data_IF_044138097600
#
_entry.id   IF_044138097600
#
_cell.length_a   1.000
_cell.length_b   1.000
_cell.length_c   1.000
_cell.angle_alpha   90.00
_cell.angle_beta   90.00
_cell.angle_gamma   90.00
#
_symmetry.space_group_name_H-M   'P 1'
#
loop_
_entity.id
_entity.type
_entity.pdbx_description
1 polymer ?
#
# COMPACT_ATOMS: atom_id res chain seq x y z
N UNK A 1 0.21 -11.92 20.37
CA UNK A 1 1.35 -11.67 19.58
C UNK A 1 0.69 -10.80 18.10
N UNK A 2 1.32 -9.59 18.02
CA UNK A 2 1.18 -8.85 17.01
C UNK A 2 0.99 -9.33 15.90
N UNK A 3 -0.19 -8.60 14.84
CA UNK A 3 -0.08 -9.38 13.67
C UNK A 3 0.92 -8.59 12.96
N UNK A 4 1.62 -9.39 11.57
CA UNK A 4 2.60 -8.73 10.78
C UNK A 4 1.87 -8.81 9.48
N UNK A 5 1.87 -7.47 8.50
CA UNK A 5 1.52 -7.59 7.23
C UNK A 5 3.01 -7.50 6.65
N UNK A 6 2.28 -7.75 5.49
CA UNK A 6 3.33 -8.02 3.70
C UNK A 6 2.97 -7.19 2.96
N UNK A 7 3.61 -6.11 2.27
CA UNK A 7 3.09 -4.89 0.77
C UNK A 7 4.04 -4.94 -0.12
N UNK A 8 4.09 -4.65 -1.22
CA UNK A 8 4.28 -4.40 -2.55
C UNK A 8 4.58 -3.00 -2.75
N UNK A 9 5.47 -2.16 -2.95
CA UNK A 9 5.42 -0.99 -3.35
C UNK A 9 5.76 -0.90 -5.24
N UNK A 10 5.41 -0.57 -5.79
CA UNK A 10 5.65 -0.63 -6.93
C UNK A 10 5.93 0.94 -7.37
N UNK A 11 6.64 0.46 -8.36
CA UNK A 11 7.72 2.08 -8.76
C UNK A 11 7.77 2.31 -10.33
N UNK A 12 7.57 3.32 -11.31
CA UNK A 12 8.10 3.01 -12.43
C UNK A 12 9.18 4.23 -12.50
N UNK A 13 9.19 4.60 -13.92
CA UNK A 13 10.24 5.94 -14.17
C UNK A 13 9.44 6.59 -15.13
N UNK A 14 9.48 7.84 -15.21
CA UNK A 14 8.70 9.07 -16.06
C UNK A 14 9.27 9.81 -16.33
N UNK A 15 8.93 11.08 -17.14
CA UNK A 15 9.46 12.38 -17.32
C UNK A 15 9.52 13.01 -16.31
N UNK A 16 8.98 12.50 -15.02
CA UNK A 16 9.06 13.55 -14.21
C UNK A 16 9.85 12.87 -12.92
N UNK A 17 10.86 11.89 -13.22
CA UNK A 17 11.74 10.85 -12.66
C UNK A 17 10.85 9.70 -11.98
N UNK A 18 11.17 9.19 -10.72
CA UNK A 18 10.47 7.86 -10.29
C UNK A 18 9.49 8.34 -9.95
N UNK A 19 8.23 7.29 -9.80
CA UNK A 19 6.56 7.81 -9.32
C UNK A 19 6.41 6.25 -8.94
N UNK A 20 5.97 6.81 -7.56
CA UNK A 20 5.58 5.27 -6.71
C UNK A 20 4.23 5.07 -6.96
N UNK A 21 3.30 3.75 -6.51
CA UNK A 21 1.90 3.11 -6.24
C UNK A 21 1.53 3.49 -5.55
N UNK A 22 0.70 4.40 -4.80
CA UNK A 22 0.29 4.06 -3.44
C UNK A 22 -1.46 4.20 -3.49
N UNK A 23 -2.29 3.44 -2.55
CA UNK A 23 -3.68 2.99 -2.35
C UNK A 23 -4.04 3.91 -1.13
N UNK A 24 -5.04 4.53 -1.38
CA UNK A 24 -6.33 5.35 -0.61
C UNK A 24 -6.79 4.52 0.43
N UNK A 25 -7.12 3.96 1.75
CA UNK A 25 -8.25 3.77 2.27
C UNK A 25 -9.47 4.20 1.80
N UNK A 26 -10.77 3.38 2.21
CA UNK A 26 -12.33 3.59 2.10
C UNK A 26 -12.89 3.82 2.96
N UNK A 27 -13.78 3.70 3.37
CA UNK A 27 -14.75 4.32 4.11
C UNK A 27 -14.99 5.63 4.93
N UNK A 28 -15.39 6.09 5.63
CA UNK A 28 -15.72 7.40 5.79
C UNK A 28 -14.98 7.97 6.73
N UNK A 29 -14.77 7.24 7.67
CA UNK A 29 -13.19 7.64 8.19
C UNK A 29 -12.22 8.68 7.23
N UNK A 30 -11.73 7.74 6.51
CA UNK A 30 -10.36 8.21 5.39
C UNK A 30 -11.03 8.94 4.25
N UNK A 31 -12.44 9.18 4.23
CA UNK A 31 -13.33 10.57 2.77
C UNK A 31 -12.41 11.43 2.50
N UNK A 32 -12.02 12.24 3.70
CA UNK A 32 -11.39 13.70 3.24
C UNK A 32 -10.02 13.61 3.95
N UNK A 33 -9.85 12.37 4.10
CA UNK A 33 -8.22 12.48 4.65
C UNK A 33 -7.11 12.24 3.07
N UNK A 34 -6.08 12.74 3.31
CA UNK A 34 -5.18 12.81 2.30
C UNK A 34 -3.64 13.01 2.35
N UNK A 35 -3.24 13.73 2.84
CA UNK A 35 -1.46 14.14 3.22
C UNK A 35 -1.62 12.68 4.60
N UNK A 36 -0.45 11.92 4.67
CA UNK A 36 -0.52 11.07 5.98
C UNK A 36 -1.75 9.83 5.67
N UNK A 37 -2.43 9.59 4.54
CA UNK A 37 -3.44 9.10 4.53
C UNK A 37 -3.12 7.46 3.28
N UNK A 38 -2.06 7.72 2.77
CA UNK A 38 -1.83 6.57 1.78
C UNK A 38 -0.88 5.60 2.18
N UNK A 39 -1.06 4.13 1.76
CA UNK A 39 -0.24 3.17 2.24
C UNK A 39 -0.03 2.43 0.87
N UNK A 40 1.46 2.03 0.93
CA UNK A 40 1.19 0.99 0.39
C UNK A 40 0.61 -0.37 0.12
N UNK A 41 0.15 -0.79 -1.15
CA UNK A 41 -1.11 -2.19 -1.06
C UNK A 41 -0.48 -3.46 -0.05
N UNK A 42 -1.22 -3.63 1.26
CA UNK A 42 -0.60 -4.41 2.17
C UNK A 42 -1.85 -5.17 2.63
N UNK A 43 -1.26 -6.52 3.01
CA UNK A 43 -2.27 -7.28 4.10
C UNK A 43 -1.78 -8.22 5.01
N UNK A 44 -2.63 -8.86 5.91
CA UNK A 44 -1.76 -9.97 7.46
C UNK A 44 -1.81 -10.70 6.05
N UNK A 45 -0.10 -11.38 7.04
CA UNK A 45 0.31 -12.93 6.29
C UNK A 45 -0.59 -13.99 7.18
N UNK A 46 -0.63 -14.69 6.34
CA UNK A 46 -1.19 -16.12 6.74
C UNK A 46 -0.66 -16.80 7.76
N UNK A 47 -1.14 -17.92 8.45
CA UNK A 47 -0.17 -18.71 9.26
C UNK A 47 0.44 -19.85 8.24
N UNK A 48 1.72 -20.05 8.22
CA UNK A 48 2.74 -20.43 7.52
C UNK A 48 2.77 -20.07 6.42
N UNK A 49 2.36 -18.51 5.38
CA UNK A 49 2.57 -18.33 4.30
C UNK A 49 3.98 -17.56 4.13
N UNK A 50 4.87 -17.55 3.77
CA UNK A 50 5.97 -16.84 2.98
C UNK A 50 5.57 -15.52 2.92
N UNK A 51 6.04 -14.46 3.41
CA UNK A 51 6.26 -13.03 3.80
C UNK A 51 6.17 -12.67 2.24
N UNK A 52 7.10 -13.05 1.20
CA UNK A 52 6.97 -12.20 0.26
C UNK A 52 5.34 -12.77 -0.47
N UNK A 53 5.18 -14.35 -0.62
CA UNK A 53 4.13 -14.85 -1.26
C UNK A 53 2.81 -13.72 -0.88
N UNK A 54 3.02 -13.37 0.42
CA UNK A 54 1.51 -12.88 1.18
C UNK A 54 1.43 -11.28 0.58
N UNK A 55 2.86 -10.89 0.50
CA UNK A 55 3.16 -9.27 -0.46
C UNK A 55 2.17 -9.79 -1.81
N UNK A 56 2.80 -10.34 -2.43
CA UNK A 56 2.36 -10.48 -3.81
C UNK A 56 0.95 -11.11 -4.07
N UNK A 57 0.06 -11.78 -2.96
CA UNK A 57 -1.44 -11.97 -2.93
C UNK A 57 -1.72 -10.98 -2.68
N UNK A 58 -1.59 -10.11 -1.58
CA UNK A 58 -2.05 -8.97 -0.81
C UNK A 58 -2.79 -7.81 -2.11
N UNK A 59 -0.82 -7.80 -2.98
CA UNK A 59 -1.06 -6.37 -4.07
C UNK A 59 -2.11 -6.99 -5.20
N UNK A 60 -1.95 -8.10 -5.58
CA UNK A 60 -3.21 -8.82 -6.81
C UNK A 60 -4.32 -8.60 -6.40
N UNK A 61 -4.92 -8.80 -4.92
CA UNK A 61 -6.20 -8.88 -4.59
C UNK A 61 -6.47 -7.31 -4.70
N UNK A 62 -5.72 -6.48 -4.20
CA UNK A 62 -5.91 -4.85 -4.22
C UNK A 62 -5.94 -4.62 -5.42
N UNK A 63 -5.31 -4.61 -6.29
CA UNK A 63 -5.03 -3.53 -7.31
C UNK A 63 -5.39 -4.49 -8.94
N UNK A 64 -5.55 -6.20 -8.71
CA UNK A 64 -5.92 -6.89 -10.18
C UNK A 64 -4.07 -7.01 -10.93
N UNK A 65 -3.31 -6.36 -10.28
CA UNK A 65 -1.89 -6.75 -11.07
C UNK A 65 -1.27 -7.46 -10.91
N UNK A 66 -1.01 -8.54 -11.48
CA UNK A 66 0.45 -9.75 -11.16
C UNK A 66 1.78 -8.97 -11.38
N UNK A 67 1.90 -9.31 -10.08
CA UNK A 67 3.34 -8.36 -9.74
C UNK A 67 4.88 -9.22 -10.30
N UNK A 68 5.95 -8.77 -10.47
CA UNK A 68 6.70 -9.57 -11.34
C UNK A 68 8.24 -9.58 -10.58
N UNK A 69 9.25 -10.37 -11.03
CA UNK A 69 10.68 -10.00 -10.23
C UNK A 69 11.10 -9.58 -11.43
N UNK A 70 12.61 -8.32 -10.92
CA UNK A 70 12.97 -8.64 -9.48
C UNK A 70 12.10 -7.97 -8.56
N UNK A 71 12.72 -8.38 -7.41
CA UNK A 71 11.62 -7.90 -5.81
C UNK A 71 12.96 -7.52 -4.97
N UNK A 72 12.79 -6.02 -4.74
CA UNK A 72 14.37 -5.41 -3.79
C UNK A 72 13.42 -5.26 -2.18
N UNK A 73 13.98 -6.10 -1.39
CA UNK A 73 13.80 -6.40 -0.35
C UNK A 73 13.82 -4.66 0.37
N UNK A 74 12.91 -4.21 1.08
CA UNK A 74 12.70 -3.02 1.52
C UNK A 74 12.65 -3.15 3.16
N UNK A 75 12.86 -4.11 3.66
CA UNK A 75 12.82 -4.59 5.49
C UNK A 75 11.53 -4.60 5.68
N UNK A 76 11.52 -4.40 7.15
CA UNK A 76 10.47 -4.05 8.18
C UNK A 76 10.12 -2.69 8.65
N UNK A 77 9.22 -2.30 8.90
CA UNK A 77 8.53 -1.47 9.65
C UNK A 77 7.43 -1.58 10.73
N UNK A 78 7.92 -0.65 11.93
CA UNK A 78 6.50 -0.95 12.85
C UNK A 78 5.82 0.51 13.04
N UNK A 79 4.53 -0.15 13.44
CA UNK A 79 3.49 0.58 13.80
C UNK A 79 3.74 0.98 15.14
N UNK A 80 3.47 1.82 15.68
CA UNK A 80 2.87 1.90 17.49
C UNK A 80 2.34 0.82 17.93
N UNK A 81 1.81 0.64 17.59
CA UNK A 81 0.88 -0.67 17.77
C UNK A 81 2.14 -2.01 17.57
N UNK A 82 3.26 -1.82 17.15
CA UNK A 82 3.81 -2.72 17.34
C UNK A 82 4.04 -3.61 16.60
N UNK A 83 2.53 -3.69 15.21
CA UNK A 83 2.61 -4.42 14.38
C UNK A 83 3.77 -4.28 13.44
N UNK A 84 4.28 -5.31 12.53
CA UNK A 84 5.63 -5.07 11.69
C UNK A 84 5.00 -5.26 10.39
N UNK A 85 5.34 -4.01 9.44
CA UNK A 85 5.36 -4.75 8.25
C UNK A 85 6.51 -4.57 7.31
N UNK A 86 6.37 -6.32 6.28
CA UNK A 86 7.41 -5.95 5.88
C UNK A 86 7.06 -5.75 4.43
N UNK A 87 8.75 -5.12 3.50
CA UNK A 87 7.68 -4.62 1.97
C UNK A 87 8.88 -5.06 1.01
N UNK A 88 8.55 -4.97 -0.46
CA UNK A 88 9.39 -5.10 -1.17
C UNK A 88 9.01 -4.42 -2.51
N UNK A 89 10.12 -3.80 -2.99
CA UNK A 89 9.58 -2.97 -4.56
C UNK A 89 9.88 -3.93 -5.45
N UNK A 90 9.11 -3.13 -6.80
CA UNK A 90 8.82 -4.10 -8.58
C UNK A 90 8.70 -2.61 -8.75
N UNK A 91 9.43 -3.12 -10.07
CA UNK A 91 9.15 -1.93 -11.33
C UNK A 91 8.22 -2.58 -11.42
N UNK A 92 7.68 -1.51 -12.48
CA UNK A 92 6.25 -1.84 -13.37
C UNK A 92 5.83 -0.38 -13.98
N UNK A 93 5.69 -0.34 -15.13
CA UNK A 93 5.27 0.61 -16.03
C UNK A 93 3.69 0.31 -16.27
N UNK A 94 2.83 1.24 -16.01
CA UNK A 94 1.61 0.16 -16.49
C UNK A 94 0.57 1.94 -16.23
N UNK A 95 -0.50 1.84 -16.83
CA UNK A 95 -1.57 2.59 -16.51
C UNK A 95 -1.97 2.39 -15.28
N UNK A 96 -2.51 3.81 -14.26
CA UNK A 96 -3.19 3.23 -12.93
C UNK A 96 -4.23 1.81 -13.35
N UNK A 97 -4.20 1.41 -12.13
CA UNK A 97 -5.02 -0.24 -12.04
C UNK A 97 -6.32 0.12 -11.96
N UNK A 98 -7.10 -0.05 -12.15
CA UNK A 98 -8.66 -0.21 -11.79
C UNK A 98 -8.62 -1.05 -10.82
N UNK A 99 -8.88 -0.13 -9.62
CA UNK A 99 -8.93 -0.75 -7.92
C UNK A 99 -10.27 -1.80 -8.06
N UNK A 100 -10.10 -3.39 -7.59
CA UNK A 100 -10.91 -3.90 -6.91
C UNK A 100 -10.71 -4.22 -5.92
N UNK A 101 -11.17 -3.68 -4.85
CA UNK A 101 -10.79 -3.73 -3.48
C UNK A 101 -11.87 -4.66 -3.03
N UNK A 102 -11.70 -5.51 -1.64
CA UNK A 102 -12.70 -5.84 -0.74
C UNK A 102 -13.35 -5.24 -0.39
N UNK A 103 -14.75 -5.09 -0.07
CA UNK A 103 -15.44 -4.82 0.32
C UNK A 103 -15.87 -4.76 2.44
N UNK A 104 -16.04 -3.67 3.49
CA UNK A 104 -15.80 -3.55 4.42
C UNK A 104 -17.29 -3.78 4.75
N UNK A 105 -18.15 -4.19 5.78
CA UNK A 105 -19.21 -3.49 6.15
C UNK A 105 -19.04 -2.56 7.60
N UNK A 106 -19.43 -1.47 8.06
CA UNK A 106 -19.43 -0.98 9.27
C UNK A 106 -20.94 -0.16 9.28
N UNK A 107 -20.45 -0.28 10.67
CA UNK A 107 -22.18 1.06 11.10
C UNK A 107 -22.03 2.09 10.55
N UNK A 108 -23.03 2.75 9.80
CA UNK A 108 -22.64 3.69 9.79
C UNK A 108 -23.97 5.10 9.19
N UNK A 109 -24.19 5.91 9.59
CA UNK A 109 -23.35 6.69 10.93
C UNK A 109 -23.77 6.56 11.85
N UNK A 110 -22.76 6.61 12.74
CA UNK A 110 -22.60 6.22 14.16
C UNK A 110 -23.98 5.93 14.96
N UNK A 111 -24.12 4.88 15.33
CA UNK A 111 -25.70 4.50 16.30
C UNK A 111 -26.72 4.90 15.85
N UNK A 112 -26.33 4.60 13.83
CA UNK A 112 -27.64 4.53 13.13
C UNK A 112 -28.15 3.34 13.08
N UNK A 113 -27.95 1.93 13.25
CA UNK A 113 -27.95 0.76 13.35
C UNK A 113 -28.19 0.30 11.57
N UNK A 114 -27.70 1.32 11.20
CA UNK A 114 -27.16 0.90 9.34
C UNK A 114 -26.19 -0.06 9.20
N UNK A 115 -26.09 -0.78 8.83
CA UNK A 115 -24.63 -1.81 8.21
C UNK A 115 -24.41 -1.28 7.00
N UNK A 116 -23.58 -0.46 6.36
CA UNK A 116 -23.23 0.03 4.95
C UNK A 116 -21.72 -0.34 4.41
N UNK A 117 -21.77 -0.87 3.29
CA UNK A 117 -20.40 -1.99 2.37
C UNK A 117 -19.73 -0.30 2.34
N UNK A 118 -18.71 -0.57 2.62
CA UNK A 118 -17.30 0.28 1.70
C UNK A 118 -16.25 -0.38 1.08
N UNK A 119 -15.66 0.19 0.17
CA UNK A 119 -14.33 -0.80 -0.12
C UNK A 119 -13.21 -0.44 0.61
N UNK A 120 -12.58 -1.14 0.61
CA UNK A 120 -10.82 -1.09 1.50
C UNK A 120 -10.52 -0.14 0.88
N UNK A 121 -10.35 -0.14 -0.62
CA UNK A 121 -9.25 0.96 -0.77
C UNK A 121 -10.36 1.43 -2.25
N UNK A 122 -10.46 2.87 -2.09
CA UNK A 122 -10.95 3.62 -3.14
C UNK A 122 -10.22 4.62 -3.95
N UNK A 123 -9.25 4.37 -3.84
CA UNK A 123 -8.39 4.74 -5.00
C UNK A 123 -6.89 4.45 -5.18
N UNK A 124 -6.31 4.40 -6.32
CA UNK A 124 -4.81 4.13 -6.26
C UNK A 124 -4.07 5.08 -6.91
N UNK A 125 -2.98 5.48 -7.25
CA UNK A 125 -2.54 6.70 -7.80
C UNK A 125 -0.85 6.49 -7.70
N UNK A 126 -0.10 6.92 -8.80
CA UNK A 126 1.42 7.39 -8.57
C UNK A 126 1.40 8.55 -8.44
N UNK A 127 2.27 8.58 -7.66
CA UNK A 127 3.02 10.04 -7.62
C UNK A 127 4.50 9.62 -7.44
N UNK A 128 4.92 11.26 -7.88
CA UNK A 128 6.43 11.06 -7.48
C UNK A 128 6.86 10.99 -5.96
N UNK A 129 8.34 11.15 -5.87
CA UNK A 129 8.90 10.22 -4.33
C UNK A 129 8.50 11.48 -3.42
N UNK A 130 8.91 12.72 -4.49
CA UNK A 130 8.64 14.03 -3.39
C UNK A 130 7.22 14.40 -2.72
N UNK A 131 6.55 14.12 -3.80
CA UNK A 131 4.69 13.75 -3.47
C UNK A 131 4.19 12.70 -2.32
N UNK A 132 4.99 11.60 -2.50
CA UNK A 132 4.41 10.08 -1.66
C UNK A 132 4.91 10.40 -0.22
N UNK A 133 6.11 11.46 -0.36
CA UNK A 133 6.46 11.67 1.59
C UNK A 133 5.54 12.42 2.04
N UNK A 134 5.12 13.21 1.62
CA UNK A 134 3.61 14.01 2.13
C UNK A 134 2.22 12.97 2.33
N UNK A 135 1.88 12.37 0.62
CA UNK A 135 0.95 11.56 0.93
C UNK A 135 0.83 9.93 1.67
N UNK A 136 2.38 9.38 2.27
CA UNK A 136 2.28 7.99 2.48
C UNK A 136 2.32 8.22 4.51
N UNK A 137 1.34 7.13 4.32
CA UNK A 137 0.93 7.28 6.71
C UNK A 137 2.80 7.14 7.12
N UNK A 138 2.75 8.01 8.09
CA UNK A 138 4.58 8.07 8.19
C UNK A 138 4.78 7.29 8.55
N UNK A 139 4.38 5.72 9.13
CA UNK A 139 5.30 4.84 9.78
C UNK A 139 5.80 4.40 8.31
N UNK A 140 5.34 4.06 7.30
CA UNK A 140 5.73 3.59 6.45
C UNK A 140 6.49 4.55 5.41
N UNK A 141 6.96 5.92 5.56
CA UNK A 141 7.85 6.53 5.17
C UNK A 141 8.95 6.02 4.93
N UNK A 142 9.72 5.39 5.60
CA UNK A 142 10.68 4.97 5.47
C UNK A 142 11.07 3.84 4.22
N UNK A 143 9.71 3.06 4.11
CA UNK A 143 10.14 2.63 2.30
C UNK A 143 10.31 3.53 1.49
N UNK A 144 9.97 4.61 1.54
CA UNK A 144 10.45 5.58 0.65
C UNK A 144 12.12 5.61 0.72
N UNK A 145 12.31 6.33 1.35
CA UNK A 145 13.86 6.54 2.08
C UNK A 145 14.49 5.24 1.51
N UNK A 146 14.29 3.76 1.48
CA UNK A 146 15.22 2.60 1.30
C UNK A 146 15.21 2.58 -0.21
N UNK A 147 13.56 2.87 -1.05
CA UNK A 147 14.26 2.54 -2.22
C UNK A 147 14.63 3.49 -2.92
N UNK A 148 14.97 4.62 -2.40
CA UNK A 148 15.76 5.80 -2.97
C UNK A 148 17.08 5.28 -2.98
N UNK A 149 17.75 4.34 -1.78
CA UNK A 149 18.81 4.00 -1.81
C UNK A 149 19.65 3.04 -2.44
N UNK A 150 18.38 2.75 -3.37
CA UNK A 150 18.69 1.42 -4.46
C UNK A 150 19.53 2.71 -5.94
N UNK A 151 18.99 3.91 -5.57
CA UNK A 151 19.68 4.23 -6.81
C UNK A 151 19.35 4.03 -8.15
N UNK A 152 17.92 3.20 -8.35
CA UNK A 152 17.43 2.99 -9.19
C UNK A 152 17.32 4.44 -10.58
N UNK A 153 17.58 3.77 -11.55
CA UNK A 153 17.21 4.48 -12.76
C UNK A 153 18.35 6.16 -12.90
N UNK A 154 19.32 5.57 -12.31
CA UNK A 154 20.36 6.38 -12.52
C UNK A 154 20.92 6.39 -14.24
#
# INVERSE_FOLDING_TARGET
MPQISAGLLMYRKSGRGMEVFLVHPGGPFWARKDNGAWSIPKGIIAEGEDKLDAAKREFTEETSINPSEPYLYLGEVRQKSGKGVYAWAFERSADPPQIKSNMFTMEWPPRSRRMIEFPEIDQGKFFTLQEAHQKIIQYQEEFLNRLESFKIGT
#
